data_IF_349314201215
#
_entry.id   IF_349314201215
#
_cell.length_a   1.000
_cell.length_b   1.000
_cell.length_c   1.000
_cell.angle_alpha   90.00
_cell.angle_beta   90.00
_cell.angle_gamma   90.00
#
_symmetry.space_group_name_H-M   'P 1'
#
loop_
_entity.id
_entity.type
_entity.pdbx_description
1 polymer ?
#
# COMPACT_ATOMS: atom_id res chain seq x y z
N UNK A 1 8.62 -7.76 5.63
CA UNK A 1 9.35 -6.95 6.58
C UNK A 1 9.91 -5.79 5.40
N UNK A 2 10.01 -4.72 5.81
CA UNK A 2 10.97 -3.92 4.68
C UNK A 2 12.27 -4.64 4.21
N UNK A 3 12.55 -5.27 4.79
CA UNK A 3 14.01 -5.67 4.57
C UNK A 3 13.70 -6.76 2.95
N UNK A 4 12.33 -7.83 3.18
CA UNK A 4 12.50 -8.12 1.88
C UNK A 4 12.10 -7.37 0.46
N UNK A 5 11.30 -6.61 0.86
CA UNK A 5 10.68 -5.40 -0.25
C UNK A 5 12.05 -4.87 -1.00
N UNK A 6 13.37 -4.46 -0.42
CA UNK A 6 14.63 -3.90 -0.44
C UNK A 6 15.27 -5.37 -1.33
N UNK A 7 15.59 -5.86 -1.02
CA UNK A 7 15.99 -7.12 -1.26
C UNK A 7 15.29 -7.80 -3.02
N UNK A 8 14.07 -7.89 -2.78
CA UNK A 8 13.49 -7.98 -4.26
C UNK A 8 13.44 -6.24 -5.02
N UNK A 9 13.22 -5.50 -4.68
CA UNK A 9 13.44 -4.04 -5.22
C UNK A 9 15.52 -4.14 -5.95
N UNK A 10 15.81 -4.38 -4.93
CA UNK A 10 17.55 -4.57 -5.77
C UNK A 10 18.17 -5.52 -6.61
N UNK A 11 17.02 -7.00 -6.43
CA UNK A 11 17.69 -7.94 -7.42
C UNK A 11 16.58 -7.51 -8.70
N UNK A 12 15.51 -7.47 -8.67
CA UNK A 12 15.12 -6.78 -9.99
C UNK A 12 14.42 -5.24 -10.61
N UNK A 13 15.47 -4.67 -10.77
CA UNK A 13 15.75 -3.05 -10.42
C UNK A 13 14.52 -2.10 -11.74
N UNK A 14 14.18 -2.97 -12.71
CA UNK A 14 12.96 -2.37 -13.68
C UNK A 14 11.96 -3.10 -13.67
N UNK A 15 11.67 -4.33 -13.11
CA UNK A 15 10.48 -4.80 -13.13
C UNK A 15 9.25 -3.98 -11.93
N UNK A 16 8.17 -3.88 -12.43
CA UNK A 16 7.26 -3.07 -11.37
C UNK A 16 7.16 -4.05 -10.28
N UNK A 17 7.02 -3.55 -8.96
CA UNK A 17 7.62 -3.92 -8.05
C UNK A 17 5.51 -3.71 -6.78
N UNK A 18 4.94 -4.37 -7.25
CA UNK A 18 3.96 -3.93 -6.44
C UNK A 18 3.82 -4.78 -4.40
N UNK A 19 3.30 -4.15 -3.36
CA UNK A 19 3.28 -4.58 -2.21
C UNK A 19 1.65 -4.69 -2.34
N UNK A 20 1.34 -6.15 -1.39
CA UNK A 20 -0.29 -6.56 -0.98
C UNK A 20 -0.60 -6.47 0.12
N UNK A 21 0.75 -6.90 1.15
CA UNK A 21 0.12 -7.45 2.42
C UNK A 21 0.68 -6.01 3.34
N UNK A 22 -0.37 -6.09 4.55
CA UNK A 22 0.70 -4.65 5.75
C UNK A 22 0.26 -3.46 4.75
N UNK A 23 -0.22 -3.02 4.00
CA UNK A 23 -0.52 -1.50 3.00
C UNK A 23 -1.87 -1.05 4.13
N UNK A 24 -1.47 -0.39 4.66
CA UNK A 24 -2.14 1.05 5.97
C UNK A 24 -2.27 2.50 5.13
N UNK A 25 -3.00 3.45 5.75
CA UNK A 25 -2.37 4.61 5.33
C UNK A 25 -1.30 4.94 6.63
N UNK A 26 -0.52 4.24 7.45
CA UNK A 26 0.37 4.74 8.00
C UNK A 26 1.69 3.97 7.87
N UNK A 27 1.77 3.37 7.18
CA UNK A 27 2.79 2.62 6.19
C UNK A 27 2.89 2.77 5.10
N UNK A 28 2.11 3.47 4.17
CA UNK A 28 1.93 3.20 2.79
C UNK A 28 2.96 4.34 2.09
N UNK A 29 3.34 5.11 2.95
CA UNK A 29 4.91 6.30 2.54
C UNK A 29 6.35 5.40 2.74
N UNK A 30 6.06 4.78 3.64
CA UNK A 30 7.52 3.89 3.64
C UNK A 30 7.33 2.98 2.63
N UNK A 31 6.07 2.03 2.26
CA UNK A 31 6.08 1.02 1.41
C UNK A 31 6.46 1.88 0.14
N UNK A 32 5.89 2.53 -0.48
CA UNK A 32 5.99 3.09 -1.59
C UNK A 32 7.87 4.16 -1.85
N UNK A 33 8.49 4.39 -0.86
CA UNK A 33 9.61 4.22 -0.79
C UNK A 33 10.75 3.23 -1.88
N UNK A 34 9.89 2.03 -1.62
CA UNK A 34 10.63 0.29 -2.36
C UNK A 34 10.04 0.19 -3.44
N UNK A 35 8.54 0.44 -3.70
CA UNK A 35 7.48 0.00 -4.53
C UNK A 35 6.83 0.45 -5.39
N UNK A 36 6.70 0.18 -6.53
CA UNK A 36 5.86 0.98 -7.49
C UNK A 36 4.30 1.39 -7.55
N UNK A 37 3.93 0.25 -6.29
CA UNK A 37 2.40 1.20 -6.30
C UNK A 37 1.61 -0.43 -5.37
N UNK A 38 0.59 -0.54 -4.83
CA UNK A 38 0.25 -1.57 -3.94
C UNK A 38 -1.14 -2.29 -4.26
N UNK A 39 -1.76 -3.58 -3.95
CA UNK A 39 -2.79 -3.72 -3.71
C UNK A 39 -3.72 -4.02 -2.65
N UNK A 40 -4.42 -2.76 -2.11
CA UNK A 40 -5.33 -3.01 -0.80
C UNK A 40 -6.41 -3.75 -0.37
N UNK A 41 -6.81 -4.15 0.37
CA UNK A 41 -8.03 -4.66 0.35
C UNK A 41 -8.48 -3.39 1.94
N UNK A 42 -8.38 -4.95 3.04
CA UNK A 42 -9.10 -4.64 4.26
C UNK A 42 -9.06 -3.74 4.63
N UNK A 43 -8.17 -2.06 4.96
CA UNK A 43 -7.91 -1.24 5.22
C UNK A 43 -8.96 -0.28 4.62
N UNK A 44 -9.37 -0.53 3.02
CA UNK A 44 -9.83 0.36 2.84
C UNK A 44 -12.03 -0.01 3.00
N UNK A 45 -11.86 -0.98 3.69
CA UNK A 45 -13.15 -1.26 4.19
C UNK A 45 -13.54 -0.91 5.15
N UNK A 46 -15.16 -1.04 5.77
CA UNK A 46 -15.60 -0.99 7.14
C UNK A 46 -14.97 -1.38 8.21
N UNK A 47 -14.40 -1.35 9.35
CA UNK A 47 -13.44 -1.65 10.33
C UNK A 47 -12.80 -2.42 10.43
N UNK A 48 -11.66 -2.25 9.19
CA UNK A 48 -10.64 -3.29 8.71
C UNK A 48 -11.40 -4.77 8.51
N UNK A 49 -12.58 -5.14 8.30
CA UNK A 49 -12.98 -6.31 8.00
C UNK A 49 -12.94 -7.32 6.51
N UNK A 50 -12.42 -7.86 6.23
CA UNK A 50 -12.46 -7.95 4.31
C UNK A 50 -14.03 -8.56 4.52
N UNK A 51 -15.07 -9.04 5.05
CA UNK A 51 -16.08 -9.44 4.34
C UNK A 51 -16.99 -7.99 4.48
N UNK A 52 -16.77 -6.92 5.54
CA UNK A 52 -17.32 -5.85 5.32
C UNK A 52 -17.04 -5.04 3.55
N UNK A 53 -18.32 -4.21 3.17
CA UNK A 53 -18.41 -3.34 2.40
C UNK A 53 -17.02 -2.12 2.37
N UNK A 54 -16.85 -1.42 1.23
CA UNK A 54 -15.53 -0.01 0.81
C UNK A 54 -16.27 0.78 1.61
N UNK A 55 -15.61 1.22 2.35
CA UNK A 55 -15.58 2.88 2.86
C UNK A 55 -15.19 4.06 2.21
N UNK A 56 -15.86 4.60 1.48
CA UNK A 56 -15.60 5.67 0.21
C UNK A 56 -14.56 6.66 1.37
N UNK A 57 -15.03 6.92 2.64
CA UNK A 57 -13.69 8.00 3.31
C UNK A 57 -13.26 7.58 3.70
N UNK A 58 -12.69 6.41 3.85
CA UNK A 58 -11.28 6.03 3.94
C UNK A 58 -10.34 5.45 3.05
N UNK A 59 -11.08 5.03 1.71
CA UNK A 59 -10.67 5.29 0.10
C UNK A 59 -10.07 6.94 0.16
N UNK A 60 -10.88 7.65 0.81
CA UNK A 60 -10.75 9.52 -0.11
C UNK A 60 -9.27 9.56 0.72
N UNK A 61 -9.21 9.23 2.12
CA UNK A 61 -8.62 9.64 3.04
C UNK A 61 -6.77 9.03 2.64
N UNK A 62 -7.00 7.77 2.15
CA UNK A 62 -5.84 7.01 1.53
C UNK A 62 -5.15 7.08 0.35
N UNK A 63 -6.43 7.90 -0.41
CA UNK A 63 -5.68 8.61 -2.00
C UNK A 63 -5.22 9.47 -1.75
N UNK A 64 -5.91 10.68 -0.73
CA UNK A 64 -5.41 12.42 -0.29
C UNK A 64 -4.07 12.20 0.31
N UNK A 65 -3.63 10.81 1.01
CA UNK A 65 -2.19 10.37 1.48
C UNK A 65 -1.16 10.16 1.00
N UNK A 66 -2.08 9.24 -0.69
CA UNK A 66 -0.95 8.75 -1.18
C UNK A 66 -0.37 10.03 -2.11
N UNK A 67 -1.90 10.92 -3.06
CA UNK A 67 -1.24 12.10 -3.35
C UNK A 67 -0.23 13.47 -3.20
N UNK A 68 0.08 12.79 -1.80
CA UNK A 68 1.43 13.77 -0.64
C UNK A 68 2.61 12.90 -0.88
N UNK A 69 2.30 11.98 -2.06
CA UNK A 69 3.84 11.29 -2.05
C UNK A 69 4.74 11.18 -3.61
N UNK A 70 3.99 12.07 -4.20
CA UNK A 70 4.62 12.39 -5.57
C UNK A 70 5.87 13.42 -5.61
#
# INVERSE_FOLDING_TARGET
NQTELREVREALPDTPLLANTGVTIDTVADIFSLTDGCVIGSHLKHNGDTWSAVDPERVRKFMDKVETLH
#
